data_IF_023566549373
#
_entry.id   IF_023566549373
#
_cell.length_a   1.000
_cell.length_b   1.000
_cell.length_c   1.000
_cell.angle_alpha   90.00
_cell.angle_beta   90.00
_cell.angle_gamma   90.00
#
_symmetry.space_group_name_H-M   'P 1'
#
loop_
_entity.id
_entity.type
_entity.pdbx_description
1 polymer ?
#
# COMPACT_ATOMS: atom_id res chain seq x y z
N UNK A 1 -3.77 -13.37 -5.57
CA UNK A 1 -3.98 -11.69 -4.42
C UNK A 1 -3.03 -11.57 -3.71
N UNK A 2 -3.02 -10.37 -3.58
CA UNK A 2 -1.88 -9.51 -2.35
C UNK A 2 -2.49 -9.02 -1.49
N UNK A 3 -1.94 -9.18 -0.24
CA UNK A 3 -2.46 -8.44 1.01
C UNK A 3 -0.86 -8.03 1.90
N UNK A 4 -1.26 -7.05 2.59
CA UNK A 4 -0.66 -6.16 3.54
C UNK A 4 -0.85 -6.93 4.75
N UNK A 5 -0.01 -7.07 5.66
CA UNK A 5 -0.22 -7.46 7.28
C UNK A 5 1.00 -6.94 8.11
N UNK A 6 0.21 -7.11 9.30
CA UNK A 6 1.03 -6.31 10.68
C UNK A 6 0.50 -7.42 11.97
N UNK A 7 1.09 -7.35 12.96
CA UNK A 7 0.54 -7.91 14.00
C UNK A 7 0.53 -6.60 15.08
N UNK A 8 1.19 -5.61 15.39
CA UNK A 8 1.00 -4.28 16.14
C UNK A 8 1.80 -3.47 15.98
N UNK A 9 1.54 -2.03 15.28
CA UNK A 9 2.27 -0.93 15.12
C UNK A 9 3.33 -1.07 16.16
N UNK A 10 4.51 -0.88 15.94
CA UNK A 10 6.07 -0.78 16.33
C UNK A 10 6.36 -2.13 16.80
N UNK A 11 5.89 -3.07 16.67
CA UNK A 11 5.97 -4.78 16.84
C UNK A 11 6.43 -4.98 15.18
N UNK A 12 7.75 -6.05 15.30
CA UNK A 12 8.23 -7.09 14.13
C UNK A 12 7.80 -7.02 13.20
N UNK A 13 7.71 -6.31 11.93
CA UNK A 13 7.38 -6.56 10.63
C UNK A 13 6.00 -6.36 10.16
N UNK A 14 5.85 -5.18 9.28
CA UNK A 14 4.68 -5.70 8.23
C UNK A 14 5.41 -5.99 7.39
N UNK A 15 4.47 -7.04 6.87
CA UNK A 15 4.47 -8.19 5.59
C UNK A 15 3.76 -7.83 4.60
N UNK A 16 4.18 -7.61 3.00
CA UNK A 16 3.61 -7.83 2.08
C UNK A 16 3.77 -9.88 1.68
N UNK A 17 2.17 -10.08 1.08
CA UNK A 17 2.36 -11.67 1.19
C UNK A 17 1.50 -11.46 -0.16
N UNK A 18 1.84 -12.34 -1.49
CA UNK A 18 0.98 -13.11 -2.54
C UNK A 18 0.89 -14.64 -2.37
N UNK A 19 -0.44 -14.26 -2.29
CA UNK A 19 -1.38 -15.92 -2.62
C UNK A 19 -1.70 -16.06 -3.89
N UNK A 20 -1.57 -17.00 -5.03
CA UNK A 20 -1.71 -17.77 -5.84
C UNK A 20 -2.69 -18.55 -5.89
N UNK A 21 -4.18 -17.44 -6.47
CA UNK A 21 -5.58 -18.17 -5.80
C UNK A 21 -6.11 -19.65 -6.52
N UNK A 22 -4.86 -20.14 -7.46
CA UNK A 22 -4.98 -21.58 -8.42
C UNK A 22 -4.49 -22.35 -7.33
N UNK A 23 -3.59 -22.29 -6.76
CA UNK A 23 -2.53 -23.14 -6.07
C UNK A 23 -2.47 -23.33 -4.66
N UNK A 24 -2.63 -21.95 -4.06
CA UNK A 24 -2.57 -21.78 -2.35
C UNK A 24 -1.20 -21.14 -2.26
N UNK A 25 -0.36 -21.49 -3.19
CA UNK A 25 1.24 -20.93 -3.10
C UNK A 25 1.16 -19.34 -2.13
N UNK A 26 1.95 -19.35 -1.15
CA UNK A 26 2.31 -18.09 -0.52
C UNK A 26 3.52 -18.38 -0.73
N UNK A 27 4.06 -16.81 -0.79
CA UNK A 27 5.29 -16.07 -0.21
C UNK A 27 4.99 -14.45 0.23
N UNK A 28 6.14 -14.13 1.40
CA UNK A 28 6.07 -13.19 2.11
C UNK A 28 7.35 -12.68 1.90
N UNK A 29 7.12 -11.22 1.95
CA UNK A 29 8.05 -10.34 2.13
C UNK A 29 8.23 -9.42 3.08
N UNK A 30 9.20 -9.00 3.62
CA UNK A 30 9.77 -7.66 4.69
C UNK A 30 8.66 -6.44 3.88
N UNK A 31 7.31 -5.49 4.33
CA UNK A 31 7.14 -4.24 3.61
C UNK A 31 7.85 -2.94 4.21
N UNK A 32 8.32 -2.71 2.90
CA UNK A 32 8.91 -1.21 3.24
C UNK A 32 7.88 -0.07 4.09
N UNK A 33 6.96 -0.24 3.98
CA UNK A 33 5.89 0.60 4.87
C UNK A 33 5.60 0.03 5.95
N UNK A 34 5.71 0.29 7.17
CA UNK A 34 4.96 -0.05 8.64
C UNK A 34 3.58 0.25 8.66
N UNK A 35 2.45 -0.41 8.75
CA UNK A 35 0.94 -0.63 8.91
C UNK A 35 0.36 0.18 7.22
N UNK A 36 0.61 0.10 6.46
CA UNK A 36 -0.09 0.48 5.30
C UNK A 36 -1.58 1.09 4.93
N UNK A 37 -2.11 1.62 4.87
CA UNK A 37 -3.93 1.63 4.78
C UNK A 37 -4.12 1.38 3.55
N UNK A 38 -2.92 1.67 2.38
CA UNK A 38 -3.52 1.25 1.18
C UNK A 38 -2.87 0.47 0.25
N UNK A 39 -2.68 -0.24 0.01
CA UNK A 39 -2.29 -1.28 -1.37
C UNK A 39 -2.80 -1.61 -2.71
N UNK A 40 -1.83 -1.17 -3.44
CA UNK A 40 -2.25 -2.07 -5.27
C UNK A 40 -0.92 -2.20 -5.72
N UNK A 41 -0.59 -3.53 -6.02
CA UNK A 41 0.29 -4.20 -7.02
C UNK A 41 -0.62 -4.52 -8.56
N UNK A 42 0.78 -4.53 -9.14
CA UNK A 42 0.46 -4.81 -10.93
C UNK A 42 2.15 -5.47 -10.62
N UNK A 43 1.97 -6.33 -11.59
CA UNK A 43 3.18 -7.49 -11.69
C UNK A 43 3.86 -7.33 -10.50
N UNK A 44 5.34 -6.76 -10.64
CA UNK A 44 6.39 -6.52 -9.80
C UNK A 44 6.43 -5.13 -9.30
N UNK A 45 5.62 -4.32 -9.28
CA UNK A 45 5.30 -2.93 -9.13
C UNK A 45 3.95 -3.17 -7.85
N UNK A 46 4.04 -2.14 -6.71
CA UNK A 46 3.31 -2.01 -5.33
C UNK A 46 3.11 -0.62 -5.13
N UNK A 47 2.43 -0.08 -5.15
CA UNK A 47 1.72 1.28 -3.97
C UNK A 47 1.03 0.69 -2.88
N UNK A 48 1.92 1.56 -1.90
CA UNK A 48 1.50 1.18 -0.83
C UNK A 48 1.47 3.03 0.25
N UNK A 49 0.58 2.98 0.62
CA UNK A 49 0.09 4.20 1.54
C UNK A 49 0.38 4.03 2.89
N UNK A 50 0.46 5.69 3.83
CA UNK A 50 0.50 5.88 5.35
C UNK A 50 -0.27 7.12 4.91
N UNK A 51 -1.34 7.36 5.51
CA UNK A 51 -2.35 8.80 5.79
C UNK A 51 -1.46 9.51 6.72
N UNK A 52 -1.49 10.74 7.13
CA UNK A 52 -1.22 11.60 8.15
C UNK A 52 -2.41 12.03 8.71
N UNK A 53 -2.60 11.47 10.39
CA UNK A 53 -3.80 11.84 11.25
C UNK A 53 -4.08 13.04 10.52
N UNK A 54 -5.58 13.39 10.62
CA UNK A 54 -5.95 14.88 10.90
C UNK A 54 -4.95 15.79 10.05
N UNK A 55 -4.35 15.22 8.52
CA UNK A 55 -3.68 16.11 7.45
C UNK A 55 -4.53 15.89 6.12
N UNK A 56 -4.40 16.84 5.67
CA UNK A 56 -4.59 16.81 3.86
C UNK A 56 -3.82 16.00 3.16
N UNK A 57 -2.80 14.89 3.64
CA UNK A 57 -1.95 14.49 3.11
C UNK A 57 -2.11 13.53 3.13
N UNK A 58 -1.49 12.75 2.26
CA UNK A 58 -0.74 11.03 2.35
C UNK A 58 0.61 10.64 1.90
N UNK A 59 1.08 10.27 2.46
CA UNK A 59 3.00 9.26 2.22
C UNK A 59 2.49 8.60 0.93
N UNK A 60 2.49 8.00 -0.30
CA UNK A 60 3.15 7.12 -1.48
C UNK A 60 4.19 6.99 -1.35
N UNK A 61 4.72 5.29 -1.10
CA UNK A 61 5.63 4.82 -1.11
C UNK A 61 4.97 3.85 -2.49
N UNK A 62 6.33 3.74 -3.70
CA UNK A 62 6.00 3.00 -4.75
C UNK A 62 7.52 1.93 -4.46
N UNK A 63 7.05 0.80 -4.91
CA UNK A 63 8.04 -0.63 -4.42
C UNK A 63 8.14 -1.63 -5.81
N UNK A 64 9.50 -1.94 -5.80
CA UNK A 64 9.22 -3.16 -6.60
C UNK A 64 9.81 -4.38 -6.20
N UNK A 65 9.18 -5.83 -6.55
CA UNK A 65 9.78 -6.64 -6.11
C UNK A 65 11.18 -6.85 -6.97
N UNK A 66 12.05 -7.07 -6.87
CA UNK A 66 13.71 -7.10 -7.14
C UNK A 66 14.12 -8.45 -6.87
N UNK A 67 14.81 -9.47 -7.33
CA UNK A 67 15.16 -10.45 -6.42
C UNK A 67 14.74 -11.30 -4.98
N UNK A 68 13.59 -11.00 -4.79
CA UNK A 68 12.76 -11.58 -3.42
C UNK A 68 13.09 -10.29 -2.67
N UNK A 69 12.74 -9.13 -2.97
CA UNK A 69 13.23 -7.74 -1.69
C UNK A 69 12.11 -6.87 -2.52
N UNK A 70 11.06 -6.67 -1.81
CA UNK A 70 10.51 -5.43 -2.20
C UNK A 70 11.66 -3.92 -1.75
N UNK A 71 11.91 -3.08 -3.02
CA UNK A 71 12.54 -2.47 -3.01
C UNK A 71 11.74 -0.61 -3.53
N UNK A 72 12.16 -0.10 -2.53
CA UNK A 72 11.13 1.31 -2.02
C UNK A 72 11.64 2.07 -3.49
N UNK A 73 11.33 2.54 -4.69
CA UNK A 73 11.49 3.23 -5.66
C UNK A 73 11.39 4.47 -5.62
N UNK A 74 10.06 5.11 -4.73
CA UNK A 74 10.01 6.47 -4.90
C UNK A 74 9.21 6.55 -3.76
N UNK A 75 9.33 7.50 -2.45
CA UNK A 75 8.67 8.12 -1.31
C UNK A 75 7.89 9.62 -2.02
N UNK A 76 7.03 10.15 -1.94
CA UNK A 76 6.39 10.99 -2.01
C UNK A 76 4.96 11.27 -1.17
N UNK A 77 5.01 12.67 -0.52
CA UNK A 77 3.67 13.08 0.10
C UNK A 77 3.15 13.99 -0.80
N UNK A 78 1.76 13.63 -0.79
CA UNK A 78 0.83 14.06 -1.63
C UNK A 78 -0.28 14.86 -0.96
N UNK A 79 -0.61 15.71 -0.94
CA UNK A 79 -1.61 16.87 -0.63
C UNK A 79 -2.88 16.48 -1.24
N UNK A 80 -3.89 16.37 -0.57
CA UNK A 80 -5.28 16.12 -0.93
C UNK A 80 -6.08 16.93 -0.33
N UNK A 81 -7.57 16.73 -1.09
CA UNK A 81 -8.61 18.25 -0.56
C UNK A 81 -8.99 17.82 0.35
N UNK A 82 -8.53 16.55 1.10
CA UNK A 82 -9.50 16.72 2.42
C UNK A 82 -8.65 15.09 3.55
N UNK A 83 -8.91 14.97 4.48
CA UNK A 83 -8.37 14.00 4.81
C UNK A 83 -8.61 12.57 4.56
N UNK A 84 -7.54 11.81 4.40
CA UNK A 84 -7.72 10.44 3.92
C UNK A 84 -8.61 9.51 4.51
N UNK A 85 -9.76 9.35 3.84
CA UNK A 85 -10.67 8.37 4.79
C UNK A 85 -10.15 7.09 5.36
N UNK A 86 -9.84 6.87 6.62
CA UNK A 86 -9.48 5.20 7.07
C UNK A 86 -10.45 4.33 6.53
N UNK A 87 -9.95 2.96 6.10
CA UNK A 87 -10.55 1.69 5.71
C UNK A 87 -11.51 2.24 4.32
N UNK A 88 -11.00 3.22 3.74
CA UNK A 88 -12.09 3.89 2.24
C UNK A 88 -10.70 3.83 1.07
N UNK A 89 -10.78 2.62 1.27
CA UNK A 89 -9.59 2.43 0.25
C UNK A 89 -9.43 1.35 -0.62
N UNK A 90 -9.19 1.52 -1.96
CA UNK A 90 -9.52 -0.07 -2.99
C UNK A 90 -8.46 -0.22 -3.52
N UNK A 91 -7.64 -1.01 -3.90
CA UNK A 91 -5.96 -1.58 -4.96
C UNK A 91 -6.59 -2.79 -5.36
N UNK A 92 -6.31 -2.63 -6.94
CA UNK A 92 -6.81 -3.61 -7.83
C UNK A 92 -5.43 -2.93 -9.19
N UNK A 93 -5.09 -3.80 -9.44
CA UNK A 93 -3.95 -4.30 -11.26
C UNK A 93 -3.44 -2.86 -11.04
N UNK A 94 -2.41 -2.97 -9.87
CA UNK A 94 -1.73 -1.02 -10.01
C UNK A 94 -2.09 0.12 -9.58
N UNK A 95 -3.53 0.32 -9.32
CA UNK A 95 -4.53 0.87 -9.07
C UNK A 95 -5.28 1.45 -7.69
N UNK A 96 -4.65 2.39 -7.05
CA UNK A 96 -5.17 2.99 -5.34
C UNK A 96 -6.28 3.82 -5.96
N UNK A 97 -7.89 3.23 -5.22
CA UNK A 97 -8.48 4.37 -4.79
C UNK A 97 -8.72 4.91 -3.50
N UNK A 98 -8.43 6.00 -3.38
CA UNK A 98 -8.61 6.53 -2.41
C UNK A 98 -9.78 7.54 -1.61
N UNK A 99 -10.56 7.61 -0.49
CA UNK A 99 -11.50 8.69 -0.33
C UNK A 99 -10.82 9.63 0.79
N UNK A 100 -10.60 10.56 0.17
CA UNK A 100 -9.77 12.22 0.58
C UNK A 100 -11.04 13.41 0.81
N UNK A 101 -11.48 13.83 1.93
CA UNK A 101 -12.38 14.60 1.95
C UNK A 101 -13.99 14.12 1.69
N UNK A 102 -14.35 14.94 -0.02
CA UNK A 102 -15.53 14.29 -0.86
C UNK A 102 -15.49 13.98 -1.95
N UNK A 103 -13.83 13.69 -2.26
CA UNK A 103 -13.65 13.04 -4.09
C UNK A 103 -12.75 11.76 -3.29
N UNK A 104 -13.06 10.90 -4.79
CA UNK A 104 -12.34 9.91 -4.54
C UNK A 104 -10.82 10.47 -5.69
N UNK A 105 -9.87 9.76 -5.34
CA UNK A 105 -8.14 9.93 -5.98
C UNK A 105 -7.92 8.73 -6.13
N UNK A 106 -6.74 8.93 -7.52
CA UNK A 106 -6.58 7.60 -7.97
C UNK A 106 -5.01 7.51 -7.61
N UNK A 107 -4.19 6.53 -7.44
CA UNK A 107 -2.91 6.86 -7.85
C UNK A 107 -2.52 5.59 -8.10
N UNK A 108 -1.84 5.55 -9.22
CA UNK A 108 -1.70 4.24 -10.45
C UNK A 108 -0.10 3.99 -10.32
N UNK A 109 0.16 2.56 -10.36
CA UNK A 109 1.84 1.97 -10.09
C UNK A 109 2.45 2.34 -10.83
#
# INVERSE_FOLDING_TARGET
MWLAWYSRPGARGTFLTRITPATGEVTTWPCPVEAPDGLAVRGHHAILTQRAHNKNSIAVTRAELIDGSLTTTQHKILETPGPVVKRCGQGRDGILWLRAGDIWMRIDA
#
